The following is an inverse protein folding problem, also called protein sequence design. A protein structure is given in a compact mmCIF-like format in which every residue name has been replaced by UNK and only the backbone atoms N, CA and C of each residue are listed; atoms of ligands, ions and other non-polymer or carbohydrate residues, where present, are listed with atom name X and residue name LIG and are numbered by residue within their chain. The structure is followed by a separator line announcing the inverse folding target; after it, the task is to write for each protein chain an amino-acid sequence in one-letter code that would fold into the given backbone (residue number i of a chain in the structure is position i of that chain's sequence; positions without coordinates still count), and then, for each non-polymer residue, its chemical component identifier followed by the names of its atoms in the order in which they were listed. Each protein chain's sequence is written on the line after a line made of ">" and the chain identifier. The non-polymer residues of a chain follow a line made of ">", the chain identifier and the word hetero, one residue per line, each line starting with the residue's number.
data_IF_094729258867
#
_entry.id   IF_094729258867
#
_cell.length_a   1.000
_cell.length_b   1.000
_cell.length_c   1.000
_cell.angle_alpha   90.00
_cell.angle_beta   90.00
_cell.angle_gamma   90.00
#
_symmetry.space_group_name_H-M   'P 1'
#
loop_
_entity.id
_entity.type
_entity.pdbx_description
1 polymer ?
#
# COMPACT_ATOMS: atom_id res chain seq x y z
N UNK A 1 31.42 -29.62 -38.20
CA UNK A 1 30.00 -29.17 -37.52
C UNK A 1 29.72 -27.54 -37.05
N UNK A 2 28.71 -27.05 -37.25
CA UNK A 2 28.21 -25.91 -37.23
C UNK A 2 28.52 -25.07 -36.23
N UNK A 3 29.32 -23.87 -36.00
CA UNK A 3 29.53 -22.63 -35.04
C UNK A 3 27.91 -22.28 -34.85
N UNK A 4 27.39 -21.75 -34.04
CA UNK A 4 26.11 -21.21 -33.46
C UNK A 4 26.19 -21.08 -31.97
N UNK A 5 27.59 -20.01 -31.10
CA UNK A 5 27.54 -19.19 -29.97
C UNK A 5 28.12 -17.78 -29.62
N UNK A 6 27.88 -17.41 -30.86
CA UNK A 6 28.10 -15.63 -30.38
C UNK A 6 26.42 -15.05 -30.71
N UNK A 7 25.43 -14.96 -30.38
CA UNK A 7 24.46 -13.80 -30.30
C UNK A 7 23.89 -13.38 -28.57
N UNK A 8 24.43 -14.01 -27.73
CA UNK A 8 23.62 -13.87 -26.35
C UNK A 8 24.57 -12.26 -25.72
N UNK A 9 25.77 -12.28 -26.37
CA UNK A 9 26.50 -10.89 -25.54
C UNK A 9 26.22 -9.45 -26.17
N UNK A 10 24.93 -9.32 -26.60
CA UNK A 10 24.85 -8.39 -27.52
C UNK A 10 23.95 -7.78 -27.03
N UNK A 11 23.20 -7.86 -26.11
CA UNK A 11 21.57 -7.28 -25.82
C UNK A 11 22.68 -5.86 -24.29
N UNK A 12 23.58 -6.65 -23.47
CA UNK A 12 23.85 -5.62 -22.74
C UNK A 12 24.08 -4.06 -23.52
N UNK A 13 24.33 -3.95 -24.65
CA UNK A 13 25.31 -2.66 -24.92
C UNK A 13 24.51 -1.43 -25.47
N UNK A 14 23.01 -1.62 -25.42
CA UNK A 14 22.08 -0.51 -25.84
C UNK A 14 21.71 0.85 -24.42
N UNK A 15 22.33 0.14 -23.38
CA UNK A 15 22.19 1.26 -22.33
C UNK A 15 23.27 2.42 -22.53
N UNK A 16 24.44 2.36 -23.15
CA UNK A 16 25.41 3.55 -22.81
C UNK A 16 24.64 4.08 -23.73
N UNK A 17 23.65 5.47 -23.22
CA UNK A 17 23.58 6.60 -23.37
C UNK A 17 23.81 7.56 -22.94
N UNK A 18 24.75 8.60 -23.06
CA UNK A 18 25.05 9.89 -23.06
C UNK A 18 25.81 9.50 -21.08
N UNK A 19 26.41 9.51 -20.57
CA UNK A 19 27.27 10.04 -19.63
C UNK A 19 27.97 11.72 -18.92
N UNK A 20 26.79 12.08 -19.50
CA UNK A 20 26.56 13.42 -18.83
C UNK A 20 26.91 13.25 -17.23
N UNK A 21 28.11 14.25 -17.29
CA UNK A 21 28.60 13.98 -15.51
C UNK A 21 27.14 14.80 -15.13
N UNK A 22 26.12 13.75 -14.74
CA UNK A 22 25.21 14.92 -13.47
C UNK A 22 25.39 14.52 -12.17
N UNK A 23 25.21 16.18 -11.51
CA UNK A 23 25.54 16.10 -10.39
C UNK A 23 25.55 15.19 -9.21
N UNK A 24 26.78 15.38 -8.62
CA UNK A 24 26.00 14.31 -7.14
C UNK A 24 25.29 15.15 -6.56
N UNK A 25 24.26 14.59 -6.29
CA UNK A 25 22.92 15.16 -5.73
C UNK A 25 23.68 15.65 -4.18
N UNK A 26 23.40 17.09 -4.16
CA UNK A 26 23.14 17.22 -2.27
C UNK A 26 22.26 17.24 -1.67
N UNK A 27 20.72 17.05 -2.09
CA UNK A 27 19.43 16.82 -1.57
C UNK A 27 19.09 15.19 -1.32
N UNK A 28 18.24 14.97 -0.22
CA UNK A 28 17.59 13.79 -0.07
C UNK A 28 16.39 13.81 -0.95
N UNK A 29 16.02 12.87 -1.74
CA UNK A 29 15.14 12.46 -2.97
C UNK A 29 13.91 12.52 -1.84
N UNK A 30 12.77 13.63 -2.74
CA UNK A 30 11.23 13.06 -1.96
C UNK A 30 10.93 11.76 -3.39
N UNK A 31 9.66 11.64 -2.48
CA UNK A 31 8.56 10.43 -3.89
C UNK A 31 7.82 11.16 -4.67
N UNK A 32 7.89 12.91 -4.52
CA UNK A 32 6.91 13.59 -5.66
C UNK A 32 8.13 14.17 -6.43
N UNK A 33 9.42 13.84 -6.09
CA UNK A 33 10.28 13.88 -7.29
C UNK A 33 10.69 13.09 -8.27
N UNK A 34 10.74 13.54 -10.01
CA UNK A 34 10.84 12.70 -10.88
C UNK A 34 12.02 11.90 -10.77
N UNK A 35 12.12 10.58 -10.98
CA UNK A 35 13.06 9.54 -10.81
C UNK A 35 14.02 9.72 -11.77
N UNK A 36 15.16 9.82 -12.04
CA UNK A 36 15.66 9.59 -12.80
C UNK A 36 16.48 8.09 -13.55
N UNK A 37 17.08 7.77 -14.73
CA UNK A 37 17.35 6.68 -14.98
C UNK A 37 18.73 6.11 -14.40
N UNK A 38 19.63 7.58 -14.37
CA UNK A 38 21.21 6.94 -13.04
C UNK A 38 20.75 7.05 -11.93
N UNK A 39 19.41 7.68 -11.13
CA UNK A 39 19.41 6.86 -9.70
C UNK A 39 18.76 5.58 -9.81
N UNK A 40 17.75 5.16 -10.82
CA UNK A 40 17.50 4.20 -10.16
C UNK A 40 18.75 2.96 -11.13
N UNK A 41 19.30 3.27 -11.42
CA UNK A 41 20.55 2.14 -11.90
C UNK A 41 21.64 2.57 -10.63
N UNK A 42 21.81 3.35 -9.86
CA UNK A 42 22.58 3.57 -8.82
C UNK A 42 22.44 2.62 -7.89
N UNK A 43 20.91 3.50 -7.65
CA UNK A 43 20.14 2.05 -6.90
C UNK A 43 19.92 0.63 -6.72
N UNK A 44 20.26 0.03 -8.12
CA UNK A 44 20.19 -1.20 -8.27
C UNK A 44 21.46 -1.56 -8.37
N UNK A 45 22.41 -1.35 -8.49
CA UNK A 45 24.06 -1.38 -8.58
C UNK A 45 24.18 -1.56 -6.74
N UNK A 46 23.82 -0.49 -6.22
CA UNK A 46 24.13 -0.97 -4.61
C UNK A 46 23.66 -2.14 -4.20
N UNK A 47 22.24 -2.34 -4.39
CA UNK A 47 21.40 -3.47 -4.13
C UNK A 47 21.68 -4.37 -4.21
N UNK A 48 22.08 -4.41 -6.05
CA UNK A 48 22.63 -5.62 -6.39
C UNK A 48 23.92 -6.42 -5.75
N UNK A 49 24.92 -5.36 -5.12
CA UNK A 49 26.30 -5.89 -4.18
C UNK A 49 26.31 -5.72 -3.27
N UNK A 50 24.87 -6.13 -2.39
CA UNK A 50 24.57 -6.11 -1.11
C UNK A 50 24.31 -7.75 -0.72
N UNK A 51 24.50 -8.26 0.58
CA UNK A 51 23.99 -10.22 0.74
C UNK A 51 22.79 -10.48 0.11
N UNK A 52 22.90 -11.31 -0.58
CA UNK A 52 21.32 -11.80 -0.86
C UNK A 52 20.63 -10.73 -1.63
N UNK A 53 21.34 -9.86 -2.57
CA UNK A 53 20.81 -8.83 -3.25
C UNK A 53 19.24 -7.92 -2.83
N UNK A 54 19.65 -7.87 -1.55
CA UNK A 54 17.94 -6.81 -0.95
C UNK A 54 18.56 -6.14 -0.08
N UNK A 55 18.23 -4.97 -0.03
CA UNK A 55 18.39 -3.99 1.65
C UNK A 55 18.31 -4.74 2.67
N UNK A 56 19.24 -3.65 3.40
CA UNK A 56 19.20 -4.19 5.32
C UNK A 56 17.73 -4.07 5.59
N UNK A 57 17.35 -5.41 6.94
CA UNK A 57 16.02 -4.86 7.32
C UNK A 57 15.40 -3.73 7.81
N UNK A 58 14.55 -3.27 6.77
CA UNK A 58 13.87 -1.89 6.85
C UNK A 58 12.30 -1.98 8.00
N UNK A 59 11.84 -1.01 8.09
CA UNK A 59 10.82 -0.92 8.40
C UNK A 59 9.75 -1.16 7.14
N UNK A 60 8.38 -1.00 7.56
CA UNK A 60 6.92 -0.95 6.53
C UNK A 60 7.68 0.37 5.74
N UNK A 61 7.08 0.41 4.47
CA UNK A 61 7.11 1.68 3.74
C UNK A 61 5.84 2.85 4.23
N UNK A 62 5.23 2.19 5.04
CA UNK A 62 3.83 2.52 5.13
C UNK A 62 3.58 2.47 6.23
N UNK A 63 2.77 3.27 7.26
CA UNK A 63 2.39 3.14 8.86
C UNK A 63 1.47 2.11 8.68
N UNK A 64 1.33 1.91 10.04
CA UNK A 64 0.24 -0.09 9.96
C UNK A 64 -1.02 1.07 10.79
N UNK A 65 -2.26 0.15 10.91
CA UNK A 65 -3.28 1.34 11.62
C UNK A 65 -2.91 1.33 12.68
N UNK A 66 -3.97 2.08 13.38
CA UNK A 66 -4.09 2.47 14.49
C UNK A 66 -3.68 1.03 15.89
N UNK A 67 -3.46 0.80 16.82
CA UNK A 67 -3.55 -0.21 17.55
C UNK A 67 -3.52 0.39 19.13
N UNK A 68 -4.37 0.68 19.48
CA UNK A 68 -4.75 1.50 20.32
C UNK A 68 -4.80 0.58 21.94
N UNK A 69 -4.41 0.69 22.95
CA UNK A 69 -4.17 -0.44 24.03
C UNK A 69 -5.72 -0.23 24.36
N UNK A 70 -6.78 -1.10 25.29
CA UNK A 70 -8.04 -0.89 25.52
C UNK A 70 -8.28 0.45 26.53
N UNK A 71 -6.97 0.28 27.42
CA UNK A 71 -6.77 1.71 28.57
C UNK A 71 -6.64 2.56 28.42
N UNK A 72 -5.99 2.90 27.15
CA UNK A 72 -6.03 4.43 26.69
C UNK A 72 -6.98 5.44 27.35
N UNK A 73 -6.62 6.20 27.98
CA UNK A 73 -6.64 7.79 28.74
C UNK A 73 -7.21 8.64 28.31
N UNK A 74 -6.91 8.38 27.21
CA UNK A 74 -6.60 10.27 25.86
C UNK A 74 -8.66 9.85 25.26
N UNK A 75 -8.47 11.22 25.31
CA UNK A 75 -9.71 10.82 24.31
C UNK A 75 -9.45 10.93 22.99
N UNK A 76 -10.75 10.47 22.03
CA UNK A 76 -10.83 10.27 20.78
C UNK A 76 -9.97 11.03 19.82
N UNK A 77 -10.19 11.96 20.25
CA UNK A 77 -9.95 13.27 19.09
C UNK A 77 -8.75 13.48 19.74
N UNK A 78 -8.17 13.38 20.82
CA UNK A 78 -6.29 13.23 21.58
C UNK A 78 -5.91 11.91 20.48
N UNK A 79 -6.01 10.65 20.87
CA UNK A 79 -5.41 9.40 19.80
C UNK A 79 -5.82 9.69 18.30
N UNK A 80 -6.74 10.33 17.85
CA UNK A 80 -6.74 10.59 16.63
C UNK A 80 -5.47 11.84 16.03
N UNK A 81 -5.30 13.09 17.21
CA UNK A 81 -4.25 13.89 17.09
C UNK A 81 -2.57 13.30 17.13
N UNK A 82 -2.95 12.12 18.13
CA UNK A 82 -1.57 11.54 18.31
C UNK A 82 -1.18 10.93 17.08
N UNK A 83 -1.74 10.18 16.59
CA UNK A 83 -1.70 9.56 15.00
C UNK A 83 -1.10 10.30 14.11
N UNK A 84 -2.04 11.01 13.54
CA UNK A 84 -2.25 12.33 12.68
C UNK A 84 -0.22 13.08 12.73
N UNK A 85 0.08 12.84 13.88
CA UNK A 85 1.47 13.31 14.45
C UNK A 85 2.60 12.19 13.88
N UNK A 86 2.34 11.16 14.04
CA UNK A 86 2.89 9.99 13.88
C UNK A 86 3.33 9.39 12.20
N UNK A 87 2.41 10.65 11.10
CA UNK A 87 3.03 10.18 9.91
C UNK A 87 4.40 11.09 9.71
N UNK A 88 5.28 10.17 9.85
CA UNK A 88 6.62 10.49 9.27
C UNK A 88 7.61 9.58 8.35
N UNK A 89 8.27 10.27 7.77
CA UNK A 89 8.85 9.16 6.58
C UNK A 89 10.12 8.23 7.07
N UNK A 90 8.87 6.85 7.47
CA UNK A 90 9.68 5.80 8.46
C UNK A 90 11.00 5.41 7.85
N UNK A 91 11.32 5.74 7.19
CA UNK A 91 12.53 5.23 6.23
C UNK A 91 13.95 6.29 6.17
N UNK A 92 13.49 7.32 6.53
CA UNK A 92 14.48 8.70 6.57
C UNK A 92 14.81 8.87 8.20
N UNK A 93 13.86 8.69 9.34
CA UNK A 93 14.07 8.39 10.71
C UNK A 93 15.88 7.75 11.02
N UNK A 94 15.74 8.96 12.02
CA UNK A 94 17.10 9.43 12.68
C UNK A 94 17.55 7.37 12.67
N UNK A 95 16.79 7.00 13.71
CA UNK A 95 17.33 5.51 13.97
C UNK A 95 17.06 4.34 13.10
N UNK A 96 16.23 4.91 11.73
CA UNK A 96 17.11 4.32 10.91
C UNK A 96 18.40 4.28 9.86
N UNK A 97 18.71 5.75 9.91
CA UNK A 97 19.55 5.88 9.25
C UNK A 97 20.40 5.66 10.32
N UNK A 98 20.85 5.95 11.19
CA UNK A 98 22.08 5.57 12.09
C UNK A 98 22.42 4.15 12.13
N UNK A 99 21.29 3.03 12.24
CA UNK A 99 21.48 1.50 11.97
C UNK A 99 22.19 1.00 10.56
N UNK A 100 21.76 2.26 9.62
CA UNK A 100 22.38 1.66 8.32
C UNK A 100 23.69 2.50 8.36
N UNK A 101 23.81 3.58 8.78
CA UNK A 101 24.94 3.95 8.87
C UNK A 101 26.23 3.14 9.79
N UNK A 102 25.82 2.44 10.57
CA UNK A 102 26.57 1.01 11.36
C UNK A 102 26.58 0.07 10.15
N UNK A 103 25.98 -0.06 8.68
CA UNK A 103 26.22 -1.52 7.83
C UNK A 103 27.12 -1.11 7.31
N UNK A 104 28.33 -1.86 7.62
CA UNK A 104 29.83 -1.40 7.10
C UNK A 104 29.75 -1.96 5.34
N UNK A 105 29.21 -2.78 4.99
CA UNK A 105 29.11 -3.27 3.34
C UNK A 105 28.40 -2.06 2.87
N UNK A 106 27.05 -1.79 3.20
CA UNK A 106 26.71 -0.38 2.97
C UNK A 106 27.13 0.36 2.52
N UNK A 107 27.89 1.09 4.02
CA UNK A 107 28.74 2.57 3.77
C UNK A 107 30.13 2.19 2.77
N UNK A 108 30.36 1.30 2.35
CA UNK A 108 31.55 0.81 1.51
C UNK A 108 31.17 1.20 -0.09
N UNK A 109 29.84 0.59 -0.82
CA UNK A 109 28.81 0.71 -1.13
C UNK A 109 28.82 2.27 -1.70
N UNK A 110 28.04 3.05 -1.08
CA UNK A 110 27.61 3.93 -0.66
C UNK A 110 28.84 5.32 -0.94
N UNK A 111 29.33 5.13 -0.40
CA UNK A 111 31.32 5.95 -0.53
C UNK A 111 31.83 5.55 -2.28
N UNK A 112 31.55 4.67 -2.60
CA UNK A 112 32.00 4.12 -4.20
C UNK A 112 30.88 4.87 -4.93
N UNK A 113 29.75 5.08 -4.85
CA UNK A 113 28.51 5.80 -5.63
C UNK A 113 28.79 7.46 -5.27
N UNK A 114 29.24 7.58 -4.02
CA UNK A 114 29.32 9.07 -3.58
C UNK A 114 28.08 9.73 -3.23
N UNK A 115 27.05 8.69 -2.56
CA UNK A 115 26.11 8.93 -2.04
C UNK A 115 26.09 8.88 -0.21
N UNK A 116 25.64 9.54 0.16
CA UNK A 116 25.12 9.68 2.20
C UNK A 116 23.88 8.40 2.52
N UNK A 117 23.81 8.15 3.46
CA UNK A 117 22.56 7.06 3.57
C UNK A 117 21.55 8.09 3.59
N UNK A 118 21.01 8.86 3.53
CA UNK A 118 19.85 9.57 3.90
C UNK A 118 19.55 9.86 2.80
N UNK A 119 20.67 10.09 1.63
CA UNK A 119 20.03 10.34 -0.31
C UNK A 119 19.88 8.79 -0.59
N UNK A 120 20.80 8.25 -0.39
CA UNK A 120 20.22 6.80 -0.93
C UNK A 120 19.30 5.66 -0.41
N UNK A 121 18.59 6.17 1.17
CA UNK A 121 17.17 5.76 1.62
C UNK A 121 16.39 6.72 1.00
N UNK A 122 16.71 8.26 0.41
CA UNK A 122 15.22 9.26 -0.30
C UNK A 122 15.04 8.15 -1.79
N UNK A 123 15.91 8.09 -2.32
CA UNK A 123 16.31 7.21 -3.88
C UNK A 123 15.55 6.02 -3.92
N UNK A 124 15.57 4.87 -2.47
CA UNK A 124 15.08 3.83 -2.23
C UNK A 124 13.43 4.00 -1.72
N UNK A 125 13.09 4.91 -1.10
CA UNK A 125 11.24 5.17 -0.96
C UNK A 125 11.20 5.81 -2.10
N UNK A 126 11.67 6.92 -3.11
CA UNK A 126 11.22 7.21 -3.89
C UNK A 126 11.11 6.19 -5.25
N UNK A 127 11.51 4.78 -5.32
CA UNK A 127 11.39 4.38 -6.11
C UNK A 127 10.43 3.08 -5.59
N UNK A 128 10.50 2.47 -4.06
CA UNK A 128 9.44 2.23 -3.62
C UNK A 128 8.07 2.64 -3.71
N UNK A 129 7.61 3.87 -3.19
CA UNK A 129 6.49 4.71 -3.61
C UNK A 129 6.16 4.57 -5.00
N UNK A 130 7.15 4.38 -5.88
CA UNK A 130 6.53 4.59 -7.60
C UNK A 130 6.37 2.81 -7.90
N UNK A 131 6.94 2.16 -7.44
CA UNK A 131 6.26 0.85 -7.48
C UNK A 131 4.77 0.60 -6.88
N UNK A 132 4.52 1.12 -5.27
CA UNK A 132 3.21 0.80 -4.91
C UNK A 132 2.43 1.46 -5.31
N UNK A 133 2.81 2.57 -6.23
CA UNK A 133 1.74 3.22 -7.12
C UNK A 133 1.15 2.63 -8.12
N UNK A 134 2.29 1.84 -8.69
CA UNK A 134 1.77 0.93 -10.20
C UNK A 134 0.87 -0.32 -9.62
N UNK A 135 0.39 -0.64 -8.56
CA UNK A 135 -0.67 -1.34 -7.47
C UNK A 135 -1.18 -0.65 -7.35
N UNK A 136 -1.30 0.62 -7.21
CA UNK A 136 -2.45 1.01 -6.24
C UNK A 136 -3.71 1.04 -7.14
N UNK A 137 -4.63 2.48 -6.88
CA UNK A 137 -6.16 2.26 -7.29
C UNK A 137 -6.13 3.99 -8.29
N UNK A 138 -6.54 4.46 -9.35
CA UNK A 138 -6.92 4.86 -9.83
C UNK A 138 -6.72 6.39 -9.54
N UNK A 139 -6.42 7.95 -10.28
CA UNK A 139 -5.69 9.02 -8.90
C UNK A 139 -7.67 9.36 -8.78
N UNK A 140 -8.80 9.05 -9.34
CA UNK A 140 -9.67 9.43 -9.20
C UNK A 140 -10.31 9.00 -7.75
N UNK A 141 -9.93 7.53 -7.78
CA UNK A 141 -10.46 6.25 -6.64
C UNK A 141 -9.88 6.90 -5.61
N UNK A 142 -8.34 7.48 -5.68
CA UNK A 142 -7.54 7.76 -4.87
C UNK A 142 -8.41 9.36 -3.86
N UNK A 143 -8.43 10.15 -4.43
CA UNK A 143 -9.45 11.74 -4.68
C UNK A 143 -10.54 10.98 -3.44
N UNK A 144 -11.63 10.42 -4.21
CA UNK A 144 -12.35 9.98 -3.25
C UNK A 144 -12.08 8.77 -2.33
N UNK A 145 -11.50 8.14 -2.21
CA UNK A 145 -10.70 7.50 -0.40
C UNK A 145 -10.45 8.77 0.33
N UNK A 146 -9.63 9.65 -0.40
CA UNK A 146 -9.33 10.26 0.94
C UNK A 146 -10.34 11.58 1.18
N UNK A 147 -11.22 11.78 0.19
CA UNK A 147 -12.71 12.85 0.55
C UNK A 147 -13.67 11.59 1.44
N UNK A 148 -13.65 11.12 1.67
CA UNK A 148 -14.85 9.53 2.18
C UNK A 148 -14.01 9.50 3.72
N UNK A 149 -12.65 9.26 3.56
CA UNK A 149 -11.91 9.43 4.90
C UNK A 149 -11.29 10.42 5.57
N UNK A 150 -11.47 11.63 5.16
CA UNK A 150 -11.82 12.93 5.48
C UNK A 150 -12.78 13.20 6.24
N UNK A 151 -13.96 12.54 5.88
CA UNK A 151 -15.00 12.96 6.63
C UNK A 151 -15.43 11.95 7.71
N UNK A 152 -14.92 10.59 7.45
CA UNK A 152 -14.78 9.67 8.71
C UNK A 152 -13.49 10.34 10.17
N UNK A 153 -12.84 10.68 9.54
CA UNK A 153 -11.63 11.06 10.39
C UNK A 153 -12.30 12.53 11.26
N UNK A 154 -12.83 13.54 10.34
CA UNK A 154 -13.51 14.88 10.75
C UNK A 154 -14.64 14.47 12.13
N UNK A 155 -14.85 13.15 11.87
CA UNK A 155 -16.53 12.83 12.98
C UNK A 155 -15.36 12.53 14.52
N UNK A 156 -14.52 11.69 14.65
CA UNK A 156 -13.63 11.30 15.52
C UNK A 156 -12.61 12.04 16.09
N UNK A 157 -12.73 13.24 15.70
CA UNK A 157 -11.52 14.61 15.93
C UNK A 157 -12.76 15.50 17.13
N UNK A 158 -14.57 15.16 16.26
CA UNK A 158 -14.85 15.91 17.54
C UNK A 158 -15.48 15.22 19.12
N UNK A 159 -14.84 13.91 19.01
CA UNK A 159 -15.31 12.71 19.91
C UNK A 159 -14.27 13.29 21.09
N UNK A 160 -15.13 13.93 22.32
CA UNK A 160 -14.26 14.23 23.15
C UNK A 160 -13.85 13.25 24.54
N UNK A 161 -15.05 12.16 24.50
CA UNK A 161 -15.47 11.44 25.30
C UNK A 161 -13.58 10.31 25.19
N UNK A 162 -13.46 9.78 26.56
CA UNK A 162 -11.95 9.03 26.79
C UNK A 162 -12.34 7.55 26.29
N UNK A 163 -11.10 7.44 25.62
CA UNK A 163 -11.22 5.65 24.97
C UNK A 163 -11.62 4.89 25.85
N UNK A 164 -10.82 4.68 26.82
CA UNK A 164 -10.96 3.61 27.93
C UNK A 164 -12.52 3.21 28.60
N UNK A 165 -13.47 5.09 28.70
CA UNK A 165 -14.67 4.96 28.90
C UNK A 165 -15.59 3.80 28.26
N UNK A 166 -15.21 3.81 26.61
CA UNK A 166 -16.49 2.74 25.91
C UNK A 166 -16.21 1.91 26.28
N UNK A 167 -17.34 1.27 25.78
CA UNK A 167 -17.53 -0.82 26.10
C UNK A 167 -16.56 -0.75 24.99
N UNK A 168 -15.95 -2.69 25.14
CA UNK A 168 -15.12 -2.89 24.22
C UNK A 168 -15.59 -2.95 22.64
N UNK A 169 -17.16 -2.96 22.62
CA UNK A 169 -17.58 -2.82 21.32
C UNK A 169 -17.51 -1.95 20.32
N UNK A 170 -17.79 -0.74 21.06
CA UNK A 170 -17.53 0.44 20.79
C UNK A 170 -16.32 0.94 20.41
N UNK A 171 -15.14 0.11 21.45
CA UNK A 171 -13.58 0.62 21.15
C UNK A 171 -13.18 0.12 19.64
N UNK A 172 -13.68 -1.39 19.82
CA UNK A 172 -13.63 -1.28 18.55
C UNK A 172 -13.99 -0.88 17.25
N UNK A 173 -15.12 -0.21 17.16
CA UNK A 173 -15.61 0.09 16.10
C UNK A 173 -15.65 1.79 15.97
N UNK A 174 -14.94 1.87 17.30
CA UNK A 174 -13.58 3.47 17.10
C UNK A 174 -12.49 2.90 16.57
N UNK A 175 -11.84 2.09 16.97
CA UNK A 175 -10.16 1.37 16.24
C UNK A 175 -10.59 1.57 14.50
N UNK A 176 -11.74 0.76 14.38
CA UNK A 176 -12.05 0.93 12.71
C UNK A 176 -12.47 1.48 11.79
N UNK A 177 -12.87 2.84 12.95
CA UNK A 177 -12.90 3.72 11.90
C UNK A 177 -11.59 4.87 12.04
N UNK A 178 -10.91 4.73 13.09
CA UNK A 178 -9.18 5.34 12.88
C UNK A 178 -8.44 4.88 11.90
N UNK A 179 -9.02 3.46 11.73
CA UNK A 179 -7.90 3.07 10.22
C UNK A 179 -8.50 3.46 9.12
N UNK A 180 -9.35 4.26 9.05
CA UNK A 180 -9.06 5.53 7.64
C UNK A 180 -8.02 6.72 8.22
N UNK A 181 -7.71 6.67 9.30
CA UNK A 181 -6.30 7.98 8.99
C UNK A 181 -5.61 7.22 8.18
N UNK A 182 -5.02 6.11 8.52
CA UNK A 182 -3.79 5.45 8.19
C UNK A 182 -4.03 5.65 6.72
N UNK A 183 -5.68 5.01 5.66
CA UNK A 183 -5.70 5.01 4.70
C UNK A 183 -5.84 6.32 4.08
N UNK A 184 -6.19 7.89 4.85
CA UNK A 184 -6.24 8.59 3.83
C UNK A 184 -4.49 8.69 3.57
N UNK A 185 -3.89 8.79 4.54
CA UNK A 185 -2.81 9.15 4.61
C UNK A 185 -1.84 8.79 3.32
N UNK A 186 -2.00 6.96 3.71
CA UNK A 186 -1.16 6.17 2.65
C UNK A 186 -1.97 6.87 0.85
N UNK A 187 -3.15 7.21 1.04
CA UNK A 187 -3.76 7.54 -0.38
C UNK A 187 -3.21 9.19 -0.73
N UNK A 188 -2.94 9.49 0.12
CA UNK A 188 -2.78 11.19 -0.45
C UNK A 188 -0.60 11.08 -0.68
N UNK A 189 -0.07 10.45 0.37
CA UNK A 189 1.84 10.03 -0.29
C UNK A 189 1.32 9.23 -1.80
N UNK A 190 0.36 8.59 -2.17
CA UNK A 190 0.47 7.84 -3.20
C UNK A 190 -0.26 8.93 -4.62
N UNK A 191 -1.10 9.57 -4.26
CA UNK A 191 -1.14 10.98 -4.99
C UNK A 191 -0.06 12.02 -5.17
N UNK A 192 0.75 12.18 -4.41
CA UNK A 192 2.07 12.83 -4.64
C UNK A 192 3.02 12.70 -5.63
N UNK A 193 2.90 10.78 -5.61
CA UNK A 193 4.30 10.50 -6.75
C UNK A 193 3.39 10.32 -8.20
N UNK A 194 4.47 11.28 -8.80
CA UNK A 194 4.04 11.28 -10.19
C UNK A 194 3.56 10.30 -11.19
N UNK A 195 3.20 10.28 -12.04
CA UNK A 195 2.35 8.99 -12.96
C UNK A 195 3.67 9.17 -13.65
N UNK A 196 4.50 9.89 -13.83
CA UNK A 196 6.19 9.58 -15.36
C UNK A 196 6.58 8.43 -14.25
N UNK A 197 6.81 8.62 -12.86
CA UNK A 197 7.36 7.89 -12.25
C UNK A 197 7.21 6.26 -12.04
N UNK A 198 5.61 6.14 -12.24
CA UNK A 198 4.85 5.39 -11.83
C UNK A 198 5.25 4.24 -13.54
N UNK A 199 5.40 5.25 -14.78
CA UNK A 199 4.95 4.61 -16.08
C UNK A 199 6.22 3.96 -16.25
N UNK A 200 7.49 4.83 -15.50
CA UNK A 200 8.99 4.52 -15.58
C UNK A 200 9.26 3.39 -14.85
N UNK A 201 8.37 2.59 -13.65
CA UNK A 201 8.58 1.62 -12.89
C UNK A 201 7.61 0.02 -13.65
N UNK A 202 6.46 0.86 -14.40
CA UNK A 202 5.79 -0.02 -15.12
C UNK A 202 6.77 -0.61 -16.12
N UNK A 203 7.32 -0.09 -16.81
CA UNK A 203 8.27 -0.27 -18.21
C UNK A 203 9.56 -1.01 -17.59
N UNK A 204 9.72 -0.78 -16.52
CA UNK A 204 10.97 -1.56 -16.33
C UNK A 204 10.55 -3.00 -15.17
N UNK A 205 9.25 -3.42 -14.51
CA UNK A 205 8.93 -3.69 -14.03
C UNK A 205 9.71 -5.21 -13.51
N UNK A 206 10.19 -6.05 -14.40
CA UNK A 206 10.86 -7.23 -14.70
C UNK A 206 12.07 -7.13 -13.84
N UNK A 207 12.79 -5.94 -14.02
CA UNK A 207 13.78 -6.23 -13.40
C UNK A 207 14.15 -5.45 -11.95
N UNK A 208 13.47 -4.56 -11.57
CA UNK A 208 12.69 -3.56 -10.44
C UNK A 208 12.09 -4.53 -9.53
N UNK A 209 11.44 -5.02 -9.69
CA UNK A 209 10.54 -5.86 -8.95
C UNK A 209 11.62 -6.85 -7.79
N UNK A 210 12.42 -7.34 -8.09
CA UNK A 210 13.37 -7.99 -7.51
C UNK A 210 14.53 -7.46 -6.57
N UNK A 211 14.39 -6.36 -6.48
CA UNK A 211 15.19 -5.59 -5.78
C UNK A 211 14.67 -4.80 -4.66
N UNK A 212 13.56 -4.56 -4.90
CA UNK A 212 12.58 -4.11 -3.69
C UNK A 212 11.93 -5.27 -2.64
N UNK A 213 11.44 -4.08 -1.76
CA UNK A 213 11.04 -5.30 -1.18
C UNK A 213 9.68 -5.59 -1.16
N UNK A 214 9.21 -6.40 -0.98
CA UNK A 214 7.95 -7.49 -0.79
C UNK A 214 6.42 -6.48 -0.60
N UNK A 215 6.75 -5.46 -0.01
CA UNK A 215 5.27 -4.69 0.51
C UNK A 215 5.18 -3.47 -0.70
N UNK A 216 6.14 -3.05 -1.37
CA UNK A 216 5.80 -2.28 -2.22
C UNK A 216 5.51 -2.43 -3.65
N UNK A 217 5.19 -4.19 -3.35
CA UNK A 217 4.51 -4.70 -4.55
C UNK A 217 3.58 -5.35 -4.66
N UNK A 218 2.84 -4.95 -3.61
CA UNK A 218 1.21 -4.56 -3.34
C UNK A 218 0.51 -3.79 -3.08
N UNK A 219 -1.37 -3.68 -3.19
CA UNK A 219 -1.63 -2.76 -2.98
C UNK A 219 -1.64 -2.37 -2.19
N UNK A 220 -1.09 -0.97 -1.61
CA UNK A 220 -0.79 -0.45 -0.67
C UNK A 220 -2.23 -0.22 0.71
N UNK A 221 -3.21 -0.11 -0.26
CA UNK A 221 -4.59 0.12 0.50
C UNK A 221 -5.24 -1.26 0.79
N UNK A 222 -4.93 -1.99 0.34
CA UNK A 222 -5.45 -3.47 0.66
C UNK A 222 -5.96 -4.58 2.07
N UNK A 223 -4.53 -3.75 3.07
CA UNK A 223 -4.45 -4.45 3.86
C UNK A 223 -5.37 -3.33 5.12
N UNK A 224 -5.86 -2.16 4.84
CA UNK A 224 -6.38 -1.37 5.45
C UNK A 224 -7.83 -1.48 5.68
N UNK A 225 -8.78 -2.37 4.31
CA UNK A 225 -10.07 -2.54 4.11
C UNK A 225 -10.66 -3.81 5.19
N UNK A 226 -12.01 -3.13 5.68
CA UNK A 226 -12.41 -3.58 6.78
C UNK A 226 -13.29 -4.82 5.80
N UNK A 227 -12.71 -6.18 5.62
CA UNK A 227 -13.04 -7.13 4.67
C UNK A 227 -14.59 -6.88 4.49
N UNK A 228 -15.10 -7.31 5.97
CA UNK A 228 -16.30 -7.00 5.85
C UNK A 228 -17.51 -5.74 4.92
N UNK A 229 -16.70 -5.23 5.20
CA UNK A 229 -17.88 -3.63 4.23
C UNK A 229 -17.46 -3.75 2.96
N UNK A 230 -16.36 -4.54 2.06
CA UNK A 230 -16.02 -4.44 0.56
C UNK A 230 -16.07 -5.98 -0.02
N UNK A 231 -16.17 -6.89 0.93
CA UNK A 231 -16.35 -8.47 0.35
C UNK A 231 -17.70 -9.00 1.22
N UNK A 232 -18.30 -8.31 1.98
CA UNK A 232 -19.48 -8.91 2.69
C UNK A 232 -18.99 -10.29 3.66
N UNK A 233 -19.91 -10.26 4.57
CA UNK A 233 -19.14 -11.60 5.66
C UNK A 233 -19.18 -13.06 4.93
N UNK A 234 -18.39 -13.35 4.53
CA UNK A 234 -17.95 -14.85 4.11
C UNK A 234 -18.79 -15.75 5.15
N UNK A 235 -20.32 -16.14 4.22
CA UNK A 235 -21.13 -17.27 4.70
C UNK A 235 -20.33 -18.65 4.57
N UNK A 236 -19.91 -19.24 5.55
CA UNK A 236 -19.76 -20.64 5.61
C UNK A 236 -21.02 -21.34 5.82
N UNK A 237 -21.21 -22.04 4.96
CA UNK A 237 -22.65 -23.15 4.80
C UNK A 237 -22.53 -24.12 5.96
N UNK A 238 -22.65 -23.96 7.02
CA UNK A 238 -22.50 -24.45 8.53
C UNK A 238 -23.15 -25.79 7.99
N UNK A 239 -22.89 -27.10 8.79
CA UNK A 239 -23.21 -28.76 8.37
C UNK A 239 -24.43 -28.74 8.64
N UNK A 240 -25.33 -27.95 9.07
CA UNK A 240 -26.76 -28.08 9.57
C UNK A 240 -27.26 -27.50 8.83
N UNK A 241 -27.20 -26.15 7.79
CA UNK A 241 -27.69 -25.49 6.83
C UNK A 241 -27.68 -26.45 5.83
N UNK A 242 -28.52 -27.57 5.78
CA UNK A 242 -29.23 -27.73 4.53
C UNK A 242 -28.39 -27.45 3.33
N UNK A 243 -28.05 -28.88 2.34
CA UNK A 243 -27.51 -27.52 0.77
C UNK A 243 -28.28 -27.58 0.43
N UNK A 244 -28.34 -26.54 -0.79
CA UNK A 244 -29.07 -26.24 -1.74
C UNK A 244 -29.50 -27.30 -2.69
N UNK A 245 -28.59 -28.00 -2.75
CA UNK A 245 -29.10 -29.42 -3.35
C UNK A 245 -30.42 -30.59 -3.11
N UNK A 246 -30.20 -30.52 -1.68
CA UNK A 246 -31.39 -31.09 -0.51
C UNK A 246 -32.24 -30.48 -0.86
N UNK A 247 -32.47 -29.50 -1.40
CA UNK A 247 -33.74 -28.69 -1.78
C UNK A 247 -35.15 -29.28 -2.90
N UNK A 248 -35.96 -30.46 -2.41
CA UNK A 248 -36.76 -30.89 -3.54
C UNK A 248 -37.61 -30.01 -3.51
N UNK A 249 -37.86 -29.27 -4.58
CA UNK A 249 -39.09 -28.82 -5.40
C UNK A 249 -40.25 -29.22 -5.54
N UNK A 250 -41.23 -29.72 -5.07
CA UNK A 250 -42.68 -30.96 -4.90
C UNK A 250 -43.30 -29.64 -4.98
N UNK A 251 -44.28 -30.16 -6.38
CA UNK A 251 -45.52 -28.97 -6.05
C UNK A 251 -46.63 -29.43 -5.54
N UNK A 252 -45.94 -30.64 -4.84
CA UNK A 252 -47.23 -30.94 -3.29
C UNK A 252 -46.68 -30.70 -2.06
N UNK A 253 -45.63 -29.85 -2.01
CA UNK A 253 -45.06 -29.47 -0.39
C UNK A 253 -45.83 -27.94 -0.29
N UNK A 254 -46.77 -28.36 0.81
CA UNK A 254 -47.36 -27.39 1.18
C UNK A 254 -46.90 -26.16 1.59
N UNK A 255 -45.41 -26.49 2.22
CA UNK A 255 -44.21 -25.67 2.81
C UNK A 255 -44.35 -24.38 2.47
N UNK A 256 -44.42 -24.52 1.34
CA UNK A 256 -43.73 -23.89 0.29
C UNK A 256 -44.56 -22.42 0.44
N UNK A 257 -44.39 -21.24 0.68
CA UNK A 257 -45.60 -20.33 0.72
C UNK A 257 -44.94 -19.33 0.02
N UNK A 258 -46.09 -19.62 -1.47
CA UNK A 258 -45.71 -18.74 -2.95
C UNK A 258 -46.15 -17.64 -2.91
N UNK A 259 -45.47 -16.70 -2.15
CA UNK A 259 -46.24 -15.18 -1.97
C UNK A 259 -47.22 -15.24 -3.48
N UNK A 260 -48.57 -15.46 -3.79
CA UNK A 260 -49.19 -14.72 -4.91
C UNK A 260 -49.11 -13.34 -4.69
N UNK A 261 -48.33 -12.73 -5.74
CA UNK A 261 -48.64 -11.22 -5.97
C UNK A 261 -49.61 -11.42 -7.10
N UNK A 262 -50.28 -10.44 -6.43
CA UNK A 262 -52.01 -10.23 -7.79
C UNK A 262 -51.98 -10.01 -8.72
N UNK A 263 -52.72 -10.12 -9.86
CA UNK A 263 -52.59 -9.63 -11.23
C UNK A 263 -52.41 -8.35 -11.63
N UNK A 264 -52.54 -7.50 -10.31
CA UNK A 264 -52.20 -6.08 -10.54
C UNK A 264 -50.66 -5.59 -10.37
N UNK A 265 -50.04 -6.50 -10.28
CA UNK A 265 -48.63 -6.52 -9.78
C UNK A 265 -47.83 -7.14 -11.19
N UNK A 266 -48.28 -7.99 -11.80
CA UNK A 266 -47.77 -8.61 -13.00
C UNK A 266 -48.05 -8.04 -13.78
N UNK A 267 -49.54 -7.09 -13.82
CA UNK A 267 -49.83 -6.26 -15.22
C UNK A 267 -47.92 -4.85 -14.94
N UNK A 268 -48.34 -4.49 -13.36
CA UNK A 268 -47.40 -3.05 -13.48
C UNK A 268 -45.76 -3.95 -13.68
N UNK A 269 -45.38 -4.61 -13.67
CA UNK A 269 -43.80 -5.19 -14.28
C UNK A 269 -44.15 -5.14 -15.83
N UNK A 270 -44.87 -5.91 -16.12
CA UNK A 270 -44.86 -6.26 -17.76
C UNK A 270 -44.84 -4.62 -18.61
N UNK A 271 -45.39 -3.73 -18.17
CA UNK A 271 -45.43 -2.19 -18.60
C UNK A 271 -44.27 -1.64 -18.86
N UNK A 272 -43.30 -2.24 -18.12
CA UNK A 272 -41.72 -1.29 -18.20
C UNK A 272 -40.80 -1.58 -19.15
#
# INVERSE_FOLDING_TARGET
>A
MRTLYPCLMLVILTLMGCSGDERIFHEVKHPRELLTVNEVNQYLRIVNALPDHRLPPLPSLFSSVPEWDLDRELSISGLVKEEQKRTERQWLNDIVIAKLNNHRRLQHLLEKEQLSTAQFMGIAESICMAMARTNAPTVDELRDTIRRGQAQVSQLQKREEVFASLLPEHQFEVLREAAWITRVDRARDLLDVPDENRDFMLRHMDVISRFVPEDCLRDPLADIVDAIEEYGVPFEEMPTSGSDTDLVWSLEDQSAIIGRSSKTQIQQQASR
#
